data_IF_159210171127
#
_entry.id   IF_159210171127
#
_cell.length_a   1.000
_cell.length_b   1.000
_cell.length_c   1.000
_cell.angle_alpha   90.00
_cell.angle_beta   90.00
_cell.angle_gamma   90.00
#
_symmetry.space_group_name_H-M   'P 1'
#
loop_
_entity.id
_entity.type
_entity.pdbx_description
1 polymer ?
#
# COMPACT_ATOMS: atom_id res chain seq x y z
N UNK A 1 -29.57 26.25 8.99
CA UNK A 1 -30.31 24.88 8.33
C UNK A 1 -29.05 24.02 8.78
N UNK A 2 -28.48 23.32 8.68
CA UNK A 2 -27.46 22.57 8.20
C UNK A 2 -27.20 21.68 7.25
N UNK A 3 -26.84 21.58 6.64
CA UNK A 3 -26.73 20.22 5.64
C UNK A 3 -25.65 19.36 6.32
N UNK A 4 -26.11 18.43 5.64
CA UNK A 4 -25.57 16.84 6.39
C UNK A 4 -24.37 16.76 6.16
N UNK A 5 -23.78 15.92 6.80
CA UNK A 5 -22.66 15.48 7.09
C UNK A 5 -22.56 14.48 5.51
N UNK A 6 -21.24 14.74 4.85
CA UNK A 6 -20.95 13.30 3.98
C UNK A 6 -19.41 13.11 4.52
N UNK A 7 -19.52 12.97 5.58
CA UNK A 7 -17.97 12.32 5.92
C UNK A 7 -17.77 10.76 5.28
N UNK A 8 -17.97 11.30 3.66
CA UNK A 8 -17.70 9.64 2.98
C UNK A 8 -16.55 8.80 3.82
N UNK A 9 -17.18 7.27 3.98
CA UNK A 9 -16.60 6.03 4.35
C UNK A 9 -15.25 6.28 3.72
N UNK A 10 -14.11 6.66 5.15
CA UNK A 10 -13.35 6.14 4.86
C UNK A 10 -13.14 4.66 4.87
N UNK A 11 -12.49 3.53 4.22
CA UNK A 11 -12.42 2.18 4.52
C UNK A 11 -11.47 1.68 5.28
N UNK A 12 -10.12 2.54 5.72
CA UNK A 12 -9.61 2.50 6.18
C UNK A 12 -9.89 2.81 8.24
N UNK A 13 -10.07 1.62 8.56
CA UNK A 13 -9.93 1.49 10.34
C UNK A 13 -8.61 2.35 11.18
N UNK A 14 -7.59 3.01 10.17
CA UNK A 14 -6.17 3.10 10.90
C UNK A 14 -5.95 4.56 10.66
N UNK A 15 -5.06 5.28 11.37
CA UNK A 15 -4.84 6.57 11.09
C UNK A 15 -4.31 7.10 9.35
N UNK A 16 -4.80 8.03 8.61
CA UNK A 16 -3.95 7.97 7.24
C UNK A 16 -3.08 9.47 7.94
N UNK A 17 -2.04 9.00 7.75
CA UNK A 17 -0.93 9.68 7.81
C UNK A 17 -0.50 10.16 6.90
N UNK A 18 -0.34 9.93 5.56
CA UNK A 18 -0.41 10.62 3.89
C UNK A 18 -1.04 9.68 2.73
N UNK A 19 -2.02 10.89 2.05
CA UNK A 19 -2.33 10.37 0.76
C UNK A 19 -1.44 10.86 -0.46
N UNK A 20 -0.73 10.28 -1.49
CA UNK A 20 -0.37 10.88 -2.14
C UNK A 20 -1.24 10.03 -3.88
N UNK A 21 -1.16 10.93 -4.63
CA UNK A 21 -1.61 11.32 -6.18
C UNK A 21 -0.37 11.32 -7.05
N UNK A 22 0.23 10.47 -8.09
CA UNK A 22 1.13 10.65 -9.03
C UNK A 22 0.95 10.06 -9.84
N UNK A 23 0.84 10.79 -11.56
CA UNK A 23 0.41 10.60 -12.22
C UNK A 23 2.20 9.79 -12.95
N UNK A 24 3.50 10.22 -12.25
CA UNK A 24 4.98 9.38 -12.69
C UNK A 24 5.11 8.48 -13.23
N UNK A 25 5.08 8.28 -14.17
CA UNK A 25 5.59 6.65 -15.25
C UNK A 25 6.65 6.48 -14.75
N UNK A 26 7.62 6.31 -14.22
CA UNK A 26 9.06 5.92 -13.58
C UNK A 26 9.17 6.65 -12.62
N UNK A 27 8.91 5.80 -10.88
CA UNK A 27 9.14 5.99 -9.84
C UNK A 27 10.07 5.48 -8.88
N UNK A 28 10.49 5.47 -7.67
CA UNK A 28 10.44 4.70 -6.38
C UNK A 28 10.34 5.39 -5.23
N UNK A 29 9.80 4.59 -4.42
CA UNK A 29 9.21 4.99 -2.85
C UNK A 29 9.33 4.24 -1.94
N UNK A 30 10.16 4.09 -0.78
CA UNK A 30 10.32 3.40 -0.35
C UNK A 30 9.67 3.55 1.58
N UNK A 31 8.79 2.92 2.41
CA UNK A 31 7.99 3.03 3.25
C UNK A 31 8.72 2.23 4.33
N UNK A 32 8.76 2.58 5.57
CA UNK A 32 9.17 1.60 6.92
C UNK A 32 8.07 2.17 7.62
N UNK A 33 8.06 0.77 8.53
CA UNK A 33 7.01 0.77 9.57
C UNK A 33 7.69 -0.12 10.70
N UNK A 34 8.20 0.57 11.65
CA UNK A 34 8.31 -0.05 13.13
C UNK A 34 6.94 -1.10 13.47
N UNK A 35 6.80 -1.83 14.00
CA UNK A 35 5.47 -2.49 14.44
C UNK A 35 6.14 -3.04 15.66
N UNK A 36 5.10 -3.95 16.27
CA UNK A 36 5.29 -4.12 17.95
C UNK A 36 6.13 -5.33 17.88
N UNK A 37 7.15 -5.60 18.71
CA UNK A 37 8.17 -6.52 19.32
C UNK A 37 9.26 -6.57 18.28
N UNK A 38 10.07 -5.61 17.92
CA UNK A 38 10.96 -4.90 17.25
C UNK A 38 10.83 -5.92 15.95
N UNK A 39 9.63 -6.42 15.43
CA UNK A 39 8.75 -6.58 13.97
C UNK A 39 9.59 -5.08 12.95
N UNK A 40 10.50 -4.78 12.04
CA UNK A 40 9.97 -4.13 10.82
C UNK A 40 9.75 -3.97 9.71
N UNK A 41 8.33 -3.62 9.44
CA UNK A 41 8.15 -3.80 8.04
C UNK A 41 8.57 -2.67 7.18
N UNK A 42 9.04 -2.67 5.88
CA UNK A 42 9.41 -2.39 5.09
C UNK A 42 8.50 -2.14 3.71
N UNK A 43 8.49 -1.32 3.01
CA UNK A 43 7.23 -1.79 1.53
C UNK A 43 8.14 -0.43 0.63
N UNK A 44 8.91 -1.20 -0.61
CA UNK A 44 9.26 -0.58 -1.68
C UNK A 44 8.03 -0.23 -2.56
N UNK A 45 7.53 0.99 -3.53
CA UNK A 45 7.17 0.70 -4.45
C UNK A 45 8.25 1.36 -5.79
N UNK A 46 7.59 0.49 -6.96
CA UNK A 46 8.79 1.23 -7.83
C UNK A 46 7.97 0.95 -9.53
N UNK A 47 7.66 1.93 -9.82
CA UNK A 47 7.10 2.23 -11.09
C UNK A 47 8.03 2.16 -12.09
N UNK A 48 8.42 1.49 -13.32
CA UNK A 48 8.65 1.64 -14.66
C UNK A 48 7.39 1.66 -15.77
N UNK A 49 7.45 2.55 -16.73
CA UNK A 49 6.17 3.06 -17.30
C UNK A 49 4.75 2.37 -16.71
N UNK A 50 4.45 1.08 -17.44
CA UNK A 50 2.87 0.98 -16.81
C UNK A 50 3.27 -0.41 -15.67
N UNK A 51 4.34 -0.46 -15.23
CA UNK A 51 4.54 -1.80 -14.04
C UNK A 51 4.74 -1.24 -12.92
N UNK A 52 4.31 -1.45 -12.00
CA UNK A 52 4.79 -1.17 -11.27
C UNK A 52 4.91 -2.33 -9.68
N UNK A 53 5.91 -2.18 -9.00
CA UNK A 53 6.64 -3.81 -8.50
C UNK A 53 6.29 -3.19 -7.12
N UNK A 54 5.90 -4.06 -6.32
CA UNK A 54 5.64 -3.96 -4.70
C UNK A 54 6.51 -4.49 -4.05
N UNK A 55 7.59 -4.34 -3.29
CA UNK A 55 8.23 -5.36 -2.27
C UNK A 55 8.17 -4.78 -0.92
N UNK A 56 7.98 -6.23 -0.19
CA UNK A 56 7.48 -6.42 1.37
C UNK A 56 8.42 -6.76 2.00
N UNK A 57 9.23 -6.55 2.61
CA UNK A 57 10.06 -7.30 3.62
C UNK A 57 9.72 -6.71 5.06
N UNK A 58 9.72 -7.79 5.32
CA UNK A 58 10.03 -7.95 6.86
C UNK A 58 11.01 -8.66 8.04
N UNK A 59 11.83 -7.80 8.48
CA UNK A 59 12.59 -8.36 9.48
C UNK A 59 12.66 -8.50 11.60
N UNK A 60 12.87 -9.22 11.76
CA UNK A 60 12.57 -9.92 12.96
C UNK A 60 13.67 -9.88 13.01
N UNK A 61 14.89 -9.54 14.19
CA UNK A 61 15.97 -9.98 14.43
C UNK A 61 17.38 -10.11 13.31
N UNK A 62 16.95 -11.95 13.45
CA UNK A 62 18.02 -11.82 12.61
C UNK A 62 17.27 -12.63 10.87
N UNK A 63 15.88 -12.65 11.32
CA UNK A 63 15.17 -13.13 10.12
C UNK A 63 14.71 -12.03 9.33
N UNK A 64 14.44 -12.20 7.76
CA UNK A 64 14.33 -11.45 6.59
C UNK A 64 13.36 -12.28 5.93
N UNK A 65 11.99 -11.79 5.95
CA UNK A 65 10.94 -12.41 5.00
C UNK A 65 10.68 -11.63 3.34
N UNK A 66 11.24 -11.83 2.54
CA UNK A 66 10.81 -10.72 1.83
C UNK A 66 9.79 -11.16 0.37
N UNK A 67 8.46 -10.69 0.08
CA UNK A 67 7.58 -10.71 -1.02
C UNK A 67 7.66 -9.76 -2.13
N UNK A 68 7.60 -10.21 -3.12
CA UNK A 68 7.80 -9.18 -4.45
C UNK A 68 6.78 -9.74 -5.52
N UNK A 69 5.94 -8.79 -5.42
CA UNK A 69 4.62 -8.46 -6.56
C UNK A 69 4.55 -7.26 -7.39
N UNK A 70 4.46 -7.76 -8.31
CA UNK A 70 4.48 -6.79 -9.73
C UNK A 70 2.89 -6.95 -10.54
N UNK A 71 1.99 -5.36 -10.84
CA UNK A 71 1.09 -5.42 -11.37
C UNK A 71 1.04 -4.24 -12.22
N UNK A 72 0.05 -4.60 -13.21
CA UNK A 72 -0.23 -3.06 -14.46
C UNK A 72 -0.56 -1.90 -14.04
N UNK A 73 -0.45 -1.09 -13.68
CA UNK A 73 -0.88 -0.01 -13.23
C UNK A 73 -0.71 1.61 -14.43
N UNK A 74 -2.42 1.45 -15.19
CA UNK A 74 -2.02 2.55 -16.11
C UNK A 74 -2.23 4.21 -15.60
N UNK A 75 -2.06 5.21 -15.69
CA UNK A 75 -2.33 6.23 -15.32
C UNK A 75 -2.37 6.25 -14.05
N UNK A 76 -2.51 7.45 -13.41
CA UNK A 76 -2.78 7.86 -12.13
C UNK A 76 -2.75 7.00 -10.99
N UNK A 77 -1.85 6.91 -10.12
CA UNK A 77 -1.66 5.75 -8.68
C UNK A 77 -1.92 7.27 -7.41
N UNK A 78 -2.65 6.44 -6.31
CA UNK A 78 -3.09 6.67 -5.24
C UNK A 78 -2.32 6.17 -4.56
N UNK A 79 -1.55 6.86 -3.37
CA UNK A 79 -1.10 5.48 -2.69
C UNK A 79 -1.12 6.50 -0.85
N UNK A 80 -1.97 5.36 -0.43
CA UNK A 80 -2.61 5.86 1.19
C UNK A 80 -1.28 5.21 1.70
N UNK A 81 -1.04 6.00 2.95
CA UNK A 81 0.40 5.31 3.72
C UNK A 81 -0.73 5.82 5.04
N UNK A 82 -0.60 4.72 6.04
CA UNK A 82 -1.24 4.43 6.73
C UNK A 82 -0.27 4.37 8.18
N UNK A 83 -0.29 4.01 9.67
CA UNK A 83 0.75 3.98 10.36
C UNK A 83 1.10 2.88 10.34
N UNK A 84 0.90 1.18 9.56
CA UNK A 84 1.05 0.23 9.67
C UNK A 84 1.35 -0.29 8.21
N UNK A 85 0.89 0.33 7.38
CA UNK A 85 0.72 0.36 5.82
C UNK A 85 0.83 1.05 5.03
N UNK A 86 1.25 0.79 3.59
CA UNK A 86 0.54 1.52 2.14
C UNK A 86 -0.56 0.66 1.28
N UNK A 87 -1.38 1.57 0.87
CA UNK A 87 -2.42 0.78 0.36
C UNK A 87 -2.65 1.91 -0.95
N UNK A 88 -2.55 0.77 -2.00
CA UNK A 88 -3.06 1.45 -3.66
C UNK A 88 -4.41 1.03 -4.23
N UNK A 89 -4.71 2.73 -5.04
CA UNK A 89 -5.39 2.91 -6.08
C UNK A 89 -5.02 3.28 -7.45
N UNK A 90 -5.00 2.16 -8.30
CA UNK A 90 -5.06 3.13 -10.07
C UNK A 90 -6.06 3.16 -10.42
N UNK A 91 -6.33 4.55 -11.66
CA UNK A 91 -7.78 4.49 -12.03
C UNK A 91 -7.66 4.18 -12.97
N UNK A 92 -7.03 2.49 -13.57
CA UNK A 92 -7.56 1.87 -14.25
C UNK A 92 -8.41 0.54 -14.17
N UNK A 93 -9.85 0.72 -14.65
CA UNK A 93 -10.44 -0.25 -14.90
C UNK A 93 -10.06 -1.78 -15.25
N UNK A 94 -10.30 -3.00 -14.17
CA UNK A 94 -10.07 -3.94 -14.56
C UNK A 94 -8.66 -4.22 -13.35
N UNK A 95 -8.76 -4.66 -12.11
CA UNK A 95 -8.03 -5.79 -11.43
C UNK A 95 -9.15 -6.09 -11.03
N UNK A 96 -10.32 -6.58 -11.13
CA UNK A 96 -11.71 -7.14 -10.68
C UNK A 96 -10.74 -8.56 -10.49
N UNK A 97 -9.86 -8.95 -9.39
CA UNK A 97 -9.65 -10.24 -9.07
C UNK A 97 -8.16 -10.46 -8.46
N UNK A 98 -7.89 -10.27 -7.10
CA UNK A 98 -7.16 -11.31 -6.78
C UNK A 98 -5.87 -11.02 -5.74
N UNK A 99 -5.96 -9.36 -5.55
CA UNK A 99 -5.05 -9.41 -4.36
C UNK A 99 -5.84 -9.04 -2.72
N UNK A 100 -6.78 -10.43 -2.84
CA UNK A 100 -7.12 -10.87 -0.90
C UNK A 100 -5.80 -11.15 -0.23
N UNK A 101 -4.63 -10.68 -0.13
CA UNK A 101 -3.95 -11.24 0.99
C UNK A 101 -4.44 -11.44 2.65
N UNK A 102 -5.54 -11.82 2.70
CA UNK A 102 -5.61 -12.26 3.81
C UNK A 102 -4.72 -13.08 4.30
N UNK A 103 -3.67 -12.98 4.93
CA UNK A 103 -2.58 -14.03 5.64
C UNK A 103 -3.67 -13.71 7.11
N UNK A 104 -4.94 -14.41 7.22
CA UNK A 104 -5.47 -15.33 8.31
C UNK A 104 -4.24 -16.63 8.58
N UNK A 105 -3.86 -16.45 9.76
CA UNK A 105 -3.33 -17.87 10.62
C UNK A 105 -3.87 -17.80 11.40
N UNK A 106 -4.83 -19.60 10.98
CA UNK A 106 -5.13 -20.46 12.14
C UNK A 106 -3.84 -20.74 12.54
N UNK A 107 -3.55 -21.07 13.70
CA UNK A 107 -3.07 -21.92 14.97
C UNK A 107 -2.33 -21.54 15.90
#
# INVERSE_FOLDING_TARGET
MPAHSDAALMPYPENLAQTLETSEEDFTRNYAFDMEDGLRKSVKLARTGRSLKVEIIYVDGAVVDTTTETFEADGSLRISVTEKGVYLASYCALLADRVRLRRTRFF
#
